data_IF_306598862436
#
_entry.id   IF_306598862436
#
_cell.length_a   1.000
_cell.length_b   1.000
_cell.length_c   1.000
_cell.angle_alpha   90.00
_cell.angle_beta   90.00
_cell.angle_gamma   90.00
#
_symmetry.space_group_name_H-M   'P 1'
#
loop_
_entity.id
_entity.type
_entity.pdbx_description
1 polymer ?
#
# COMPACT_ATOMS: atom_id res chain seq x y z
N UNK A 1 -3.59 -34.80 24.44
CA UNK A 1 -4.34 -34.65 26.09
C UNK A 1 -3.79 -33.26 26.10
N UNK A 2 -3.62 -32.12 25.24
CA UNK A 2 -3.37 -30.56 25.27
C UNK A 2 -4.74 -29.85 25.05
N UNK A 3 -5.92 -30.28 24.54
CA UNK A 3 -6.91 -30.44 23.98
C UNK A 3 -8.15 -30.04 24.83
N UNK A 4 -7.82 -30.92 25.59
CA UNK A 4 -9.57 -31.30 26.76
C UNK A 4 -9.70 -30.16 27.59
N UNK A 5 -8.74 -29.35 28.33
CA UNK A 5 -9.03 -28.58 29.36
C UNK A 5 -8.95 -26.60 28.73
N UNK A 6 -9.41 -26.63 27.46
CA UNK A 6 -10.05 -25.15 26.85
C UNK A 6 -11.65 -25.25 26.94
N UNK A 7 -12.34 -26.66 26.97
CA UNK A 7 -13.54 -26.37 26.86
C UNK A 7 -14.49 -26.50 28.28
N UNK A 8 -13.62 -26.26 29.31
CA UNK A 8 -14.65 -26.48 30.98
C UNK A 8 -14.17 -24.81 31.74
N UNK A 9 -13.33 -23.96 31.33
CA UNK A 9 -13.21 -22.53 32.05
C UNK A 9 -14.20 -21.55 31.11
N UNK A 10 -15.10 -21.28 31.63
CA UNK A 10 -15.81 -20.19 30.89
C UNK A 10 -14.90 -18.52 31.24
N UNK A 11 -14.41 -18.59 30.34
CA UNK A 11 -13.81 -17.05 30.18
C UNK A 11 -14.94 -15.91 29.68
N UNK A 12 -15.33 -15.74 31.24
CA UNK A 12 -15.69 -14.29 31.39
C UNK A 12 -15.29 -13.40 30.98
N UNK A 13 -14.76 -12.83 29.38
CA UNK A 13 -13.86 -11.41 29.50
C UNK A 13 -14.57 -10.53 30.46
N UNK A 14 -13.94 -9.83 31.32
CA UNK A 14 -14.16 -9.13 32.49
C UNK A 14 -14.55 -7.89 31.20
N UNK A 15 -15.73 -7.14 31.83
CA UNK A 15 -15.95 -5.72 31.75
C UNK A 15 -14.33 -5.06 32.24
N UNK A 16 -14.15 -4.05 30.66
CA UNK A 16 -12.63 -3.29 31.25
C UNK A 16 -13.59 -2.02 31.93
N UNK A 17 -13.46 -2.08 33.35
CA UNK A 17 -13.41 -0.35 34.07
C UNK A 17 -12.46 -0.01 33.69
N UNK A 18 -12.86 1.55 32.69
CA UNK A 18 -12.42 2.15 32.81
C UNK A 18 -11.66 3.41 34.03
N UNK A 19 -10.71 3.46 34.42
CA UNK A 19 -10.07 4.07 35.72
C UNK A 19 -10.06 5.79 35.38
N UNK A 20 -11.39 6.45 35.85
CA UNK A 20 -11.48 8.06 36.10
C UNK A 20 -10.48 8.94 35.30
N UNK A 21 -11.03 8.97 34.67
CA UNK A 21 -10.60 10.50 33.91
C UNK A 21 -11.29 10.33 32.21
N UNK A 22 -12.65 10.97 32.38
CA UNK A 22 -13.29 10.52 31.32
C UNK A 22 -12.98 11.45 30.07
N UNK A 23 -12.47 11.46 29.32
CA UNK A 23 -11.96 11.87 27.66
C UNK A 23 -13.41 11.25 26.81
N UNK A 24 -14.69 12.10 26.77
CA UNK A 24 -15.71 11.54 25.93
C UNK A 24 -15.27 10.77 25.01
N UNK A 25 -15.64 9.68 24.10
CA UNK A 25 -15.77 8.89 23.15
C UNK A 25 -15.83 10.17 21.77
N UNK A 26 -16.81 10.92 21.69
CA UNK A 26 -16.50 12.46 21.60
C UNK A 26 -14.94 13.41 20.90
N UNK A 27 -14.41 13.17 22.18
CA UNK A 27 -12.82 13.47 22.09
C UNK A 27 -11.97 12.86 21.73
N UNK A 28 -12.34 11.58 21.28
CA UNK A 28 -11.45 10.80 21.30
C UNK A 28 -11.50 10.54 19.69
N UNK A 29 -12.60 10.53 18.98
CA UNK A 29 -13.41 11.24 17.66
C UNK A 29 -12.20 12.42 17.00
N UNK A 30 -11.55 13.22 18.06
CA UNK A 30 -10.75 14.46 17.17
C UNK A 30 -9.72 14.53 16.78
N UNK A 31 -9.17 13.18 16.66
CA UNK A 31 -7.86 12.57 16.09
C UNK A 31 -7.73 13.17 14.54
N UNK A 32 -9.15 12.43 13.72
CA UNK A 32 -8.92 12.76 12.61
C UNK A 32 -9.54 13.98 12.30
N UNK A 33 -8.35 14.96 11.43
CA UNK A 33 -9.26 16.26 11.17
C UNK A 33 -10.53 16.22 10.48
N UNK A 34 -11.17 17.43 10.48
CA UNK A 34 -12.27 16.76 9.36
C UNK A 34 -12.34 17.50 8.50
N UNK A 35 -13.36 16.72 7.09
CA UNK A 35 -12.70 16.74 5.91
C UNK A 35 -12.75 18.28 5.41
N UNK A 36 -13.68 19.21 6.01
CA UNK A 36 -13.68 20.86 5.62
C UNK A 36 -12.37 21.62 5.59
N UNK A 37 -11.90 20.71 6.63
CA UNK A 37 -10.46 21.32 6.65
C UNK A 37 -8.84 20.27 5.75
N UNK A 38 -8.76 21.06 4.60
CA UNK A 38 -7.79 20.44 4.28
C UNK A 38 -6.77 20.82 4.20
N UNK A 39 -6.04 21.44 4.72
CA UNK A 39 -4.61 21.56 5.76
C UNK A 39 -4.44 20.34 6.83
N UNK A 40 -5.03 20.34 7.43
CA UNK A 40 -5.10 19.02 8.85
C UNK A 40 -5.19 17.60 8.41
N UNK A 41 -6.20 17.62 7.29
CA UNK A 41 -6.31 16.62 6.32
C UNK A 41 -4.75 15.80 5.63
N UNK A 42 -3.78 17.15 5.10
CA UNK A 42 -3.21 17.03 4.63
C UNK A 42 -1.89 16.57 5.87
N UNK A 43 -1.68 17.20 6.79
CA UNK A 43 -0.92 16.88 7.93
C UNK A 43 -0.76 15.53 8.45
N UNK A 44 -1.97 14.85 8.48
CA UNK A 44 -2.44 13.79 8.68
C UNK A 44 -1.92 12.67 7.93
N UNK A 45 -2.46 12.74 6.43
CA UNK A 45 -1.88 12.28 5.68
C UNK A 45 -0.34 12.22 6.10
N UNK A 46 0.33 12.98 5.65
CA UNK A 46 2.06 12.79 6.18
C UNK A 46 2.41 12.29 7.39
N UNK A 47 1.27 12.58 8.64
CA UNK A 47 2.09 11.92 9.61
C UNK A 47 1.96 10.27 9.21
N UNK A 48 1.30 9.92 8.76
CA UNK A 48 1.25 7.95 8.30
C UNK A 48 2.37 7.75 7.58
N UNK A 49 3.59 8.64 7.43
CA UNK A 49 4.11 8.34 6.32
C UNK A 49 5.20 7.29 6.74
N UNK A 50 5.77 6.68 6.43
CA UNK A 50 6.54 5.15 6.74
C UNK A 50 7.65 6.10 7.64
N UNK A 51 8.48 7.21 6.98
CA UNK A 51 9.57 7.79 7.78
C UNK A 51 9.16 8.17 9.15
N UNK A 52 7.63 8.49 9.81
CA UNK A 52 7.33 8.47 10.82
C UNK A 52 7.60 7.68 12.19
N UNK A 53 6.95 6.00 11.76
CA UNK A 53 6.87 5.41 12.18
C UNK A 53 8.24 4.02 11.82
N UNK A 54 8.74 4.56 11.00
CA UNK A 54 10.03 2.97 10.73
C UNK A 54 10.81 2.77 11.77
N UNK A 55 11.56 3.80 12.42
CA UNK A 55 12.24 3.84 13.43
C UNK A 55 11.65 2.67 14.93
N UNK A 56 10.43 2.41 15.04
CA UNK A 56 9.80 2.07 16.18
C UNK A 56 9.15 0.70 15.40
N UNK A 57 9.38 0.37 14.29
CA UNK A 57 8.86 -0.75 13.91
C UNK A 57 9.85 -1.51 12.83
N UNK A 58 10.82 -0.75 13.04
CA UNK A 58 12.03 -1.71 11.35
C UNK A 58 11.56 -3.41 11.65
N UNK A 59 11.33 -3.62 12.78
CA UNK A 59 11.18 -5.31 12.75
C UNK A 59 10.34 -6.06 12.71
N UNK A 60 9.55 -5.28 12.23
CA UNK A 60 8.29 -5.48 11.81
C UNK A 60 7.52 -5.44 10.87
N UNK A 61 8.63 -4.77 9.89
CA UNK A 61 8.44 -4.52 8.56
C UNK A 61 9.59 -4.24 7.27
N UNK A 62 9.97 -4.23 6.44
CA UNK A 62 10.99 -4.25 5.50
C UNK A 62 11.73 -3.25 5.88
N UNK A 63 13.19 -3.85 5.69
CA UNK A 63 14.50 -2.87 5.64
C UNK A 63 14.47 -1.70 4.96
N UNK A 64 14.51 -0.89 5.34
CA UNK A 64 14.14 0.34 4.28
C UNK A 64 15.56 1.53 4.80
N UNK A 65 15.67 2.32 3.74
CA UNK A 65 16.68 3.29 3.60
C UNK A 65 15.69 4.61 3.23
N UNK A 66 15.69 6.03 3.40
CA UNK A 66 15.63 6.83 3.13
C UNK A 66 16.66 8.15 2.58
N UNK A 67 15.80 8.33 1.28
CA UNK A 67 16.54 9.56 0.54
C UNK A 67 15.70 10.73 0.86
N UNK A 68 16.11 11.79 1.25
CA UNK A 68 15.46 12.66 1.52
C UNK A 68 14.99 13.62 0.20
N UNK A 69 13.99 13.89 -0.11
CA UNK A 69 13.70 14.58 -1.27
C UNK A 69 14.13 16.26 -1.44
N UNK A 70 15.22 16.76 -2.18
CA UNK A 70 15.15 18.34 -2.46
C UNK A 70 14.14 19.26 -3.13
N UNK A 71 13.79 20.50 -2.42
CA UNK A 71 12.44 21.47 -3.16
C UNK A 71 12.57 21.30 -4.68
N UNK A 72 14.17 21.40 -5.32
CA UNK A 72 14.21 21.58 -6.79
C UNK A 72 13.76 20.28 -7.50
N UNK A 73 13.90 18.87 -6.78
CA UNK A 73 13.86 17.77 -7.40
C UNK A 73 12.31 17.26 -7.61
N UNK A 74 11.45 18.19 -5.89
CA UNK A 74 10.37 17.72 -5.90
C UNK A 74 9.74 18.57 -6.96
N UNK A 75 9.89 19.90 -7.21
CA UNK A 75 9.65 20.90 -8.29
C UNK A 75 9.80 20.26 -9.92
N UNK A 76 10.90 19.55 -9.76
CA UNK A 76 11.42 18.48 -11.17
C UNK A 76 10.83 17.39 -11.45
N UNK A 77 10.46 16.71 -10.49
CA UNK A 77 9.48 15.98 -10.56
C UNK A 77 8.16 16.37 -11.13
N UNK A 78 7.53 17.55 -10.21
CA UNK A 78 5.83 17.83 -10.30
C UNK A 78 5.79 18.23 -11.89
N UNK A 79 6.80 18.99 -12.36
CA UNK A 79 6.92 19.49 -13.70
C UNK A 79 6.92 18.68 -15.08
N UNK A 80 8.01 17.34 -14.41
CA UNK A 80 7.82 16.29 -15.51
C UNK A 80 6.53 15.61 -15.86
N UNK A 81 5.82 15.48 -14.46
CA UNK A 81 4.47 14.73 -14.72
C UNK A 81 3.49 15.95 -15.41
N UNK A 82 3.56 17.24 -14.90
CA UNK A 82 3.01 18.24 -15.76
C UNK A 82 2.88 18.11 -17.40
N UNK A 83 4.46 18.03 -17.68
CA UNK A 83 4.53 18.17 -19.21
C UNK A 83 3.89 16.80 -19.69
N UNK A 84 4.27 15.83 -19.06
CA UNK A 84 3.67 14.24 -19.55
C UNK A 84 2.36 13.99 -19.64
N UNK A 85 1.56 14.64 -18.72
CA UNK A 85 0.10 14.85 -18.77
C UNK A 85 -0.82 16.11 -19.81
N UNK A 86 0.00 16.96 -20.10
CA UNK A 86 -0.48 17.46 -20.94
C UNK A 86 -0.32 17.43 -22.67
N UNK A 87 1.06 16.47 -22.60
CA UNK A 87 1.54 15.84 -23.83
C UNK A 87 0.27 14.89 -24.23
N UNK A 88 -0.25 14.69 -23.76
CA UNK A 88 -1.11 13.66 -23.85
C UNK A 88 -2.58 13.95 -24.08
N UNK A 89 -2.77 14.58 -25.09
CA UNK A 89 -4.48 15.19 -25.76
C UNK A 89 -5.23 13.97 -24.92
N UNK A 90 -6.61 14.39 -25.01
CA UNK A 90 -7.96 13.68 -24.43
C UNK A 90 -8.06 12.15 -23.87
N UNK A 91 -7.68 11.40 -24.67
CA UNK A 91 -8.30 9.84 -25.34
C UNK A 91 -6.58 9.12 -25.14
N UNK A 92 -5.37 9.52 -25.38
CA UNK A 92 -3.76 9.36 -25.50
C UNK A 92 -3.51 8.52 -24.08
N UNK A 93 -2.75 7.36 -24.12
CA UNK A 93 -2.74 7.24 -22.48
C UNK A 93 -1.14 7.66 -21.93
N UNK A 94 -0.48 8.35 -21.23
CA UNK A 94 0.58 8.81 -20.79
C UNK A 94 1.74 8.18 -21.33
N UNK A 95 2.68 8.08 -21.86
CA UNK A 95 4.15 7.69 -22.54
C UNK A 95 4.49 7.38 -21.29
N UNK A 96 5.06 6.74 -21.08
CA UNK A 96 6.28 6.29 -19.96
C UNK A 96 7.46 6.80 -20.39
N UNK A 97 8.05 7.34 -19.29
CA UNK A 97 9.62 8.61 -19.42
C UNK A 97 10.75 7.65 -20.13
N UNK A 98 11.23 9.00 -20.66
CA UNK A 98 12.06 8.61 -21.63
C UNK A 98 13.83 9.00 -21.37
N UNK A 99 13.61 10.39 -20.69
CA UNK A 99 14.75 10.83 -20.52
C UNK A 99 14.67 11.54 -18.75
N UNK A 100 15.78 11.27 -18.27
CA UNK A 100 15.41 11.99 -16.65
C UNK A 100 15.95 13.52 -16.86
N UNK A 101 15.32 14.41 -16.14
CA UNK A 101 15.95 15.56 -16.32
C UNK A 101 17.30 15.38 -15.52
N UNK A 102 18.06 16.30 -16.00
CA UNK A 102 19.57 16.56 -15.33
C UNK A 102 19.49 16.92 -13.95
N UNK A 103 18.62 17.74 -13.43
CA UNK A 103 18.62 18.08 -12.24
C UNK A 103 18.31 16.95 -11.29
N UNK A 104 17.97 16.15 -11.48
CA UNK A 104 17.86 15.10 -11.06
C UNK A 104 18.75 13.61 -10.94
N UNK A 105 19.63 13.61 -11.93
CA UNK A 105 20.62 13.28 -11.78
C UNK A 105 21.81 12.42 -10.23
N UNK A 106 21.89 13.76 -9.42
CA UNK A 106 22.19 14.11 -7.91
C UNK A 106 20.95 12.84 -6.73
N UNK A 107 20.34 12.92 -7.32
CA UNK A 107 19.24 12.48 -6.69
C UNK A 107 19.55 10.77 -7.39
N UNK A 108 19.28 10.37 -8.51
CA UNK A 108 19.59 9.35 -8.84
C UNK A 108 21.47 8.45 -8.28
N UNK A 109 22.09 9.14 -8.00
CA UNK A 109 23.09 9.34 -7.38
C UNK A 109 23.09 8.54 -5.72
N UNK A 110 22.19 9.50 -5.34
CA UNK A 110 21.92 9.43 -3.97
C UNK A 110 21.27 7.65 -3.83
N UNK A 111 20.21 7.80 -4.64
CA UNK A 111 19.54 6.34 -4.68
C UNK A 111 20.47 4.75 -4.75
N UNK A 112 21.49 5.15 -5.87
CA UNK A 112 22.26 3.94 -5.76
C UNK A 112 23.50 4.39 -4.90
N UNK A 113 23.48 4.94 -4.85
CA UNK A 113 24.17 4.75 -3.25
C UNK A 113 23.77 3.99 -2.24
N UNK A 114 22.58 4.59 -1.68
CA UNK A 114 21.44 3.47 -0.85
C UNK A 114 21.13 2.15 -1.23
N UNK A 115 21.18 1.88 -2.67
CA UNK A 115 20.81 0.26 -3.18
C UNK A 115 22.31 -0.57 -2.93
N UNK A 116 23.55 0.48 -3.25
CA UNK A 116 24.75 -0.44 -2.66
C UNK A 116 24.80 -0.77 -1.46
N UNK A 117 24.77 0.36 -0.75
CA UNK A 117 25.27 0.23 0.90
C UNK A 117 24.43 -0.56 1.36
N UNK A 118 22.71 -0.51 1.27
CA UNK A 118 22.09 -1.41 2.12
C UNK A 118 21.61 -2.62 1.54
N UNK A 119 21.52 -3.06 0.35
CA UNK A 119 20.84 -4.14 -0.27
C UNK A 119 21.54 -4.77 -1.18
N UNK A 120 22.65 -4.54 -1.78
CA UNK A 120 23.73 -5.34 -2.42
C UNK A 120 24.35 -6.54 -1.58
N UNK A 121 24.78 -6.40 -0.59
CA UNK A 121 25.47 -7.04 -0.09
C UNK A 121 24.42 -7.99 0.97
N UNK A 122 22.99 -8.23 1.12
CA UNK A 122 22.30 -8.97 2.04
C UNK A 122 22.39 -10.28 1.24
N UNK A 123 22.77 -11.49 1.57
CA UNK A 123 22.95 -12.91 1.41
C UNK A 123 21.55 -13.36 1.47
N UNK A 124 20.56 -13.15 1.70
CA UNK A 124 19.44 -14.14 2.32
C UNK A 124 18.06 -13.94 1.70
N UNK A 125 17.28 -12.50 1.65
CA UNK A 125 16.14 -12.60 1.35
C UNK A 125 15.63 -11.23 0.07
N UNK A 126 16.44 -10.31 0.05
CA UNK A 126 16.38 -9.10 -1.16
C UNK A 126 17.12 -10.10 -2.40
N UNK A 127 15.89 -10.30 -3.51
CA UNK A 127 16.26 -11.14 -4.25
C UNK A 127 17.31 -10.27 -5.45
N UNK A 128 18.60 -10.81 -5.26
CA UNK A 128 19.30 -10.52 -6.42
C UNK A 128 19.60 -8.10 -6.24
N UNK A 129 19.65 -8.16 -4.74
CA UNK A 129 20.35 -6.28 -5.35
C UNK A 129 18.62 -5.95 -5.84
N UNK A 130 17.70 -6.31 -5.88
CA UNK A 130 16.05 -5.86 -5.41
C UNK A 130 15.84 -5.06 -5.19
N UNK A 131 14.88 -3.60 -5.01
CA UNK A 131 14.55 -2.61 -3.94
C UNK A 131 13.09 -2.19 -4.36
N UNK A 132 12.09 -2.21 -3.82
CA UNK A 132 11.34 -1.34 -4.12
C UNK A 132 10.87 -0.35 -3.84
N UNK A 133 10.62 0.78 -4.27
CA UNK A 133 10.83 2.36 -4.53
C UNK A 133 9.16 2.84 -3.91
N UNK A 134 8.91 3.90 -3.27
CA UNK A 134 7.88 4.74 -2.80
C UNK A 134 8.10 6.01 -2.36
N UNK A 135 7.27 7.00 -2.11
CA UNK A 135 7.86 8.43 -1.43
C UNK A 135 6.77 7.90 0.07
N UNK A 136 7.36 8.11 1.54
CA UNK A 136 6.90 8.09 2.44
C UNK A 136 6.02 8.06 2.66
N UNK A 137 4.97 8.96 1.83
CA UNK A 137 3.89 8.33 1.84
C UNK A 137 2.82 7.51 1.29
N UNK A 138 3.36 7.25 -0.28
CA UNK A 138 2.49 6.28 -1.36
C UNK A 138 3.46 5.77 -2.55
N UNK A 139 3.13 4.26 -2.93
CA UNK A 139 3.79 3.46 -3.84
C UNK A 139 3.28 4.00 -5.49
N UNK A 140 4.15 4.12 -6.60
CA UNK A 140 4.12 4.41 -7.92
C UNK A 140 3.33 3.31 -8.62
N UNK A 141 2.42 2.52 -8.01
CA UNK A 141 1.63 1.51 -8.28
C UNK A 141 0.91 2.02 -9.73
N UNK A 142 0.64 3.30 -10.30
CA UNK A 142 0.26 3.93 -11.72
C UNK A 142 0.95 3.86 -12.29
N UNK A 143 2.62 4.01 -12.51
CA UNK A 143 3.34 3.79 -13.02
C UNK A 143 3.42 3.31 -14.54
N UNK A 144 3.23 4.27 -15.77
CA UNK A 144 3.29 3.68 -16.54
C UNK A 144 4.72 2.79 -17.49
N UNK A 145 5.33 3.10 -16.76
CA UNK A 145 6.81 2.11 -16.82
C UNK A 145 6.51 1.01 -16.25
N UNK A 146 6.36 0.60 -14.94
CA UNK A 146 5.97 -0.25 -14.58
C UNK A 146 4.73 -1.25 -15.48
N UNK A 147 3.37 -0.04 -15.79
CA UNK A 147 2.59 -1.49 -16.48
C UNK A 147 3.15 -1.41 -17.65
N UNK A 148 3.73 -0.95 -18.07
CA UNK A 148 4.74 -1.12 -19.89
C UNK A 148 5.72 -2.97 -19.72
N UNK A 149 6.13 -2.75 -18.42
CA UNK A 149 7.34 -3.70 -18.51
C UNK A 149 5.88 -4.75 -18.12
N UNK A 150 5.03 -5.23 -17.67
CA UNK A 150 4.23 -6.09 -16.56
C UNK A 150 3.54 -6.75 -18.22
N UNK A 151 3.07 -5.09 -18.90
CA UNK A 151 2.50 -5.98 -20.38
C UNK A 151 3.50 -7.11 -21.24
N UNK A 152 4.24 -6.04 -21.77
CA UNK A 152 5.46 -6.53 -22.25
C UNK A 152 5.85 -8.41 -21.68
N UNK A 153 5.86 -8.63 -20.47
CA UNK A 153 5.93 -9.76 -19.89
C UNK A 153 4.68 -10.56 -19.78
N UNK A 154 3.55 -10.02 -19.87
CA UNK A 154 2.33 -10.87 -19.89
C UNK A 154 2.35 -11.49 -21.62
N UNK A 155 2.54 -10.61 -22.19
CA UNK A 155 2.58 -11.24 -23.49
C UNK A 155 3.43 -11.84 -24.02
N UNK A 156 3.95 -12.47 -23.41
CA UNK A 156 5.06 -13.65 -23.77
C UNK A 156 4.40 -14.81 -23.39
N UNK A 157 3.41 -14.69 -22.02
CA UNK A 157 3.06 -15.48 -21.25
C UNK A 157 1.47 -16.40 -22.11
N UNK A 158 1.47 -17.67 -22.87
CA UNK A 158 0.25 -18.84 -22.94
C UNK A 158 -0.68 -18.15 -22.21
N UNK A 159 -1.37 -17.61 -21.91
CA UNK A 159 -2.74 -17.96 -20.92
C UNK A 159 -4.04 -18.37 -21.97
N UNK A 160 -4.10 -19.06 -22.95
CA UNK A 160 -4.88 -19.64 -23.69
C UNK A 160 -6.06 -20.38 -22.90
N UNK A 161 -5.46 -21.13 -21.82
CA UNK A 161 -5.64 -21.93 -20.63
C UNK A 161 -6.13 -21.34 -19.30
N UNK A 162 -6.20 -20.04 -19.02
CA UNK A 162 -6.23 -19.51 -17.79
C UNK A 162 -7.38 -18.96 -17.74
N UNK A 163 -8.10 -19.13 -16.66
CA UNK A 163 -9.42 -18.27 -16.80
C UNK A 163 -9.14 -16.81 -16.34
N UNK A 164 -10.23 -16.07 -15.91
CA UNK A 164 -10.22 -14.80 -16.07
C UNK A 164 -9.46 -14.19 -14.43
N UNK A 165 -9.63 -14.82 -13.53
CA UNK A 165 -9.16 -14.93 -12.46
C UNK A 165 -7.82 -14.88 -12.63
N UNK A 166 -7.36 -16.47 -12.93
CA UNK A 166 -5.69 -16.53 -13.39
C UNK A 166 -4.80 -15.79 -13.91
N UNK A 167 -5.67 -14.69 -15.21
CA UNK A 167 -5.27 -13.71 -15.52
C UNK A 167 -4.77 -12.67 -15.24
N UNK A 168 -5.90 -12.50 -14.27
CA UNK A 168 -5.57 -10.99 -13.22
C UNK A 168 -5.21 -11.27 -12.30
N UNK A 169 -4.69 -12.50 -11.32
CA UNK A 169 -3.89 -12.86 -10.61
C UNK A 169 -2.30 -12.77 -11.33
N UNK A 170 -2.21 -13.44 -12.30
CA UNK A 170 -0.79 -13.31 -13.00
C UNK A 170 -0.34 -11.85 -12.92
N UNK A 171 -1.18 -10.84 -13.66
CA UNK A 171 -0.87 -9.77 -14.17
C UNK A 171 -0.83 -8.76 -12.99
N UNK A 172 -1.37 -9.40 -11.89
CA UNK A 172 -0.91 -8.32 -10.69
C UNK A 172 0.38 -8.78 -9.94
N UNK A 173 0.73 -9.91 -9.94
CA UNK A 173 1.83 -10.41 -9.67
C UNK A 173 3.16 -10.11 -9.87
N UNK A 174 2.94 -9.86 -11.77
CA UNK A 174 3.85 -9.04 -12.62
C UNK A 174 3.85 -7.68 -12.10
N UNK A 175 2.93 -6.78 -12.40
CA UNK A 175 2.93 -5.56 -11.95
C UNK A 175 3.84 -5.54 -10.65
N UNK A 176 3.71 -6.39 -9.16
CA UNK A 176 4.18 -6.10 -8.23
C UNK A 176 6.02 -6.38 -8.68
N UNK A 177 6.02 -7.41 -9.48
CA UNK A 177 7.48 -7.50 -10.14
C UNK A 177 7.99 -6.81 -10.47
N UNK A 178 7.56 -5.70 -11.70
CA UNK A 178 8.23 -5.16 -12.24
C UNK A 178 8.16 -3.59 -11.52
N UNK A 179 7.43 -3.91 -10.87
CA UNK A 179 7.88 -2.26 -9.55
C UNK A 179 8.97 -2.47 -8.91
N UNK A 180 9.56 -3.52 -8.87
CA UNK A 180 11.00 -3.84 -8.26
C UNK A 180 11.95 -2.97 -9.22
N UNK A 181 13.34 -2.31 -8.82
CA UNK A 181 14.22 -1.78 -9.86
C UNK A 181 15.70 -1.57 -8.92
N UNK A 182 16.64 -1.75 -9.76
CA UNK A 182 17.82 -2.09 -8.98
C UNK A 182 19.24 -1.13 -9.31
N UNK A 183 18.35 0.05 -9.90
CA UNK A 183 19.18 1.51 -9.92
C UNK A 183 18.73 2.94 -9.61
N UNK A 184 19.13 3.86 -8.82
CA UNK A 184 18.51 5.15 -8.94
C UNK A 184 17.92 5.62 -10.41
N UNK A 185 18.45 5.19 -11.42
CA UNK A 185 17.80 5.32 -12.93
C UNK A 185 16.58 5.20 -12.99
N UNK A 186 16.20 3.67 -12.79
CA UNK A 186 15.19 2.80 -12.68
C UNK A 186 14.05 3.61 -12.07
N UNK A 187 14.24 3.67 -10.31
CA UNK A 187 13.95 4.57 -9.51
C UNK A 187 12.88 5.62 -9.82
N UNK A 188 14.26 6.50 -10.32
CA UNK A 188 13.31 7.87 -10.46
C UNK A 188 12.27 7.78 -11.70
N UNK A 189 13.05 7.01 -12.79
CA UNK A 189 11.73 6.57 -14.02
C UNK A 189 10.60 6.14 -13.85
N UNK A 190 10.53 5.46 -12.72
CA UNK A 190 9.46 5.01 -12.31
C UNK A 190 8.25 6.08 -11.17
N UNK A 191 8.86 6.63 -10.60
CA UNK A 191 8.01 7.95 -10.33
C UNK A 191 8.07 9.33 -11.30
N UNK A 192 8.70 9.31 -12.07
CA UNK A 192 8.05 10.66 -13.11
C UNK A 192 7.02 10.41 -13.81
N UNK A 193 6.51 9.07 -13.61
CA UNK A 193 4.97 8.62 -14.58
C UNK A 193 3.82 8.27 -13.82
N UNK A 194 4.18 8.40 -12.40
CA UNK A 194 3.20 8.06 -11.66
C UNK A 194 2.67 9.58 -10.85
N UNK A 195 1.14 9.40 -11.43
CA UNK A 195 0.16 10.66 -10.75
C UNK A 195 0.01 10.58 -9.65
N UNK A 196 0.23 9.57 -8.41
CA UNK A 196 0.02 9.45 -7.34
C UNK A 196 1.34 10.12 -6.50
N UNK A 197 2.24 9.92 -7.05
CA UNK A 197 3.33 10.49 -6.49
C UNK A 197 3.79 12.13 -6.93
N UNK A 198 3.15 12.34 -8.04
CA UNK A 198 2.73 13.98 -8.51
C UNK A 198 1.95 14.46 -7.67
N UNK A 199 0.93 14.34 -7.17
CA UNK A 199 -0.42 14.55 -6.33
C UNK A 199 0.46 14.35 -4.81
N UNK A 200 0.97 13.46 -4.76
CA UNK A 200 1.81 13.76 -2.70
C UNK A 200 2.86 14.99 -2.87
N UNK A 201 3.86 15.01 -4.13
CA UNK A 201 4.60 15.57 -4.13
C UNK A 201 4.27 17.48 -4.38
N UNK A 202 2.80 17.52 -4.72
CA UNK A 202 1.78 19.23 -5.04
C UNK A 202 1.29 19.68 -3.45
N UNK A 203 0.58 18.20 -3.01
CA UNK A 203 0.23 18.39 -1.79
C UNK A 203 1.62 18.60 -0.57
N UNK A 204 2.85 18.31 -0.28
CA UNK A 204 3.58 18.77 0.24
C UNK A 204 5.20 20.15 -0.19
N UNK A 205 4.57 20.64 -1.44
CA UNK A 205 5.72 21.51 -2.04
C UNK A 205 4.87 23.09 -2.37
N UNK A 206 5.30 23.94 -1.88
CA UNK A 206 4.20 25.30 -1.60
C UNK A 206 5.18 25.94 -3.35
N UNK A 207 4.81 25.60 -4.43
CA UNK A 207 5.01 26.18 -5.62
C UNK A 207 5.59 27.85 -5.58
N UNK A 208 4.45 28.57 -5.08
CA UNK A 208 5.19 30.24 -4.60
C UNK A 208 6.36 30.37 -3.90
N UNK A 209 6.44 29.95 -2.88
CA UNK A 209 7.48 29.68 -1.48
C UNK A 209 8.74 29.26 -2.13
N UNK A 210 8.80 28.15 -3.29
CA UNK A 210 9.65 27.23 -3.59
C UNK A 210 9.83 26.14 -2.41
N UNK A 211 9.36 26.10 -1.47
CA UNK A 211 9.85 25.20 -0.62
C UNK A 211 8.48 23.94 0.14
N UNK A 212 9.65 22.63 0.71
CA UNK A 212 8.68 22.00 1.10
C UNK A 212 7.79 22.34 2.57
N UNK A 213 6.72 21.76 2.21
CA UNK A 213 5.62 22.23 3.41
C UNK A 213 5.76 20.80 4.75
N UNK A 214 6.29 20.10 3.70
CA UNK A 214 6.35 18.53 4.65
C UNK A 214 7.71 17.76 4.33
N UNK A 215 8.43 17.38 4.58
CA UNK A 215 9.60 16.79 4.69
C UNK A 215 9.14 15.34 3.97
N UNK A 216 9.95 15.08 2.69
CA UNK A 216 9.30 13.53 2.08
C UNK A 216 10.38 13.06 1.23
N UNK A 217 10.43 11.62 2.03
CA UNK A 217 11.89 11.01 1.23
C UNK A 217 11.00 10.12 0.25
N UNK A 218 12.81 9.59 -0.58
CA UNK A 218 12.06 8.52 -1.12
C UNK A 218 12.95 7.00 -0.32
N UNK A 219 12.15 6.61 -0.12
CA UNK A 219 11.96 4.94 0.82
C UNK A 219 12.88 3.65 -0.23
N UNK A 220 13.89 3.70 0.46
CA UNK A 220 14.58 2.57 -0.80
C UNK A 220 14.06 1.56 0.26
N UNK A 221 13.71 0.46 -0.40
CA UNK A 221 13.07 -1.02 1.12
C UNK A 221 13.27 -2.18 0.17
N UNK A 222 14.02 -3.23 1.18
CA UNK A 222 14.01 -4.22 0.53
C UNK A 222 12.96 -5.13 0.17
N UNK A 223 12.99 -5.54 -1.32
CA UNK A 223 12.26 -6.39 -1.51
C UNK A 223 11.77 -7.95 -1.44
N UNK A 224 10.64 -8.62 -0.94
CA UNK A 224 10.73 -9.63 -0.18
C UNK A 224 9.68 -10.68 -1.39
N UNK A 225 10.42 -11.22 -2.24
CA UNK A 225 10.08 -12.44 -3.25
C UNK A 225 8.54 -13.39 -2.86
N UNK A 226 8.88 -13.32 -1.58
CA UNK A 226 7.75 -14.08 -0.76
C UNK A 226 6.30 -13.53 -0.98
N UNK A 227 6.18 -11.97 -1.35
CA UNK A 227 4.79 -11.33 -1.01
C UNK A 227 4.29 -11.42 -2.66
N UNK A 228 3.37 -12.05 -2.34
CA UNK A 228 2.46 -12.00 -3.33
C UNK A 228 0.87 -11.68 -3.24
N UNK A 229 0.12 -11.26 -4.11
CA UNK A 229 -1.25 -10.64 -4.16
C UNK A 229 -2.20 -11.58 -2.89
N UNK A 230 -1.97 -12.73 -3.09
CA UNK A 230 -2.92 -13.45 -1.84
C UNK A 230 -2.03 -13.54 -0.54
N UNK A 231 -1.01 -13.11 -0.44
CA UNK A 231 -0.78 -13.04 0.82
C UNK A 231 -1.04 -11.59 1.44
N UNK A 232 -1.72 -10.39 1.17
CA UNK A 232 -1.36 -9.35 1.19
C UNK A 232 -2.73 -8.54 1.87
N UNK A 233 -2.44 -8.45 3.38
CA UNK A 233 -4.23 -7.96 3.91
C UNK A 233 -4.54 -6.77 4.06
N UNK A 234 -5.59 -6.21 4.54
CA UNK A 234 -5.82 -4.87 4.61
C UNK A 234 -6.93 -4.66 6.11
N UNK A 235 -6.17 -4.38 7.23
CA UNK A 235 -6.74 -4.42 8.89
C UNK A 235 -7.28 -2.33 9.21
N UNK A 236 -8.23 -2.48 9.66
CA UNK A 236 -9.02 -0.55 10.34
C UNK A 236 -8.65 -1.11 11.72
N UNK A 237 -8.12 -0.01 11.91
CA UNK A 237 -7.76 0.73 13.53
C UNK A 237 -8.55 1.55 13.62
N UNK A 238 -9.23 1.47 14.95
CA UNK A 238 -10.02 2.62 15.79
C UNK A 238 -9.51 2.32 17.04
N UNK A 239 -9.25 3.79 17.23
CA UNK A 239 -8.69 3.95 18.57
C UNK A 239 -7.93 2.90 19.26
N UNK A 240 -6.49 2.31 18.54
CA UNK A 240 -5.40 1.51 18.55
C UNK A 240 -6.08 0.35 18.80
N UNK A 241 -7.30 -0.35 18.20
CA UNK A 241 -8.13 -1.75 18.30
C UNK A 241 -8.28 -1.92 16.95
N UNK A 242 -7.58 -3.05 16.18
CA UNK A 242 -7.76 -3.76 15.09
C UNK A 242 -9.36 -4.43 14.94
N UNK A 243 -9.91 -3.82 14.22
CA UNK A 243 -11.63 -3.92 14.25
C UNK A 243 -11.71 -4.97 12.78
N UNK A 244 -11.29 -4.76 11.87
CA UNK A 244 -11.72 -5.99 10.88
C UNK A 244 -10.01 -6.02 10.22
N UNK A 245 -10.00 -7.22 9.41
CA UNK A 245 -9.00 -7.41 8.11
C UNK A 245 -9.66 -7.80 6.83
N UNK A 246 -9.85 -7.47 5.61
CA UNK A 246 -9.74 -7.90 4.44
C UNK A 246 -8.61 -8.48 3.51
N UNK A 247 -8.93 -9.19 2.76
CA UNK A 247 -7.99 -9.67 1.67
C UNK A 247 -7.77 -8.17 1.03
N UNK A 248 -6.68 -8.01 0.85
CA UNK A 248 -6.71 -6.56 0.20
C UNK A 248 -6.42 -6.40 -1.79
N UNK A 249 -6.38 -7.69 -2.16
CA UNK A 249 -6.96 -8.04 -3.87
C UNK A 249 -8.01 -8.59 -3.84
N UNK A 250 -9.27 -7.29 -3.29
CA UNK A 250 -10.07 -8.03 -2.97
C UNK A 250 -10.93 -8.44 -4.53
N UNK A 251 -10.37 -8.30 -5.72
CA UNK A 251 -11.12 -8.52 -7.10
C UNK A 251 -11.00 -9.73 -6.97
N UNK A 252 -9.78 -10.25 -6.59
CA UNK A 252 -9.17 -11.96 -6.77
C UNK A 252 -10.01 -12.45 -6.08
N UNK A 253 -10.06 -14.24 -6.44
CA UNK A 253 -10.32 -15.42 -6.05
C UNK A 253 -9.29 -16.33 -5.64
N UNK A 254 -8.87 -16.24 -4.27
CA UNK A 254 -8.05 -17.34 -3.89
C UNK A 254 -8.43 -18.85 -3.56
N UNK A 255 -9.23 -19.76 -3.60
CA UNK A 255 -9.63 -21.25 -3.35
C UNK A 255 -9.15 -21.75 -1.62
N UNK A 256 -7.88 -21.35 -1.63
CA UNK A 256 -7.00 -21.35 -0.88
C UNK A 256 -6.57 -20.75 0.62
N UNK A 257 -6.92 -19.44 0.67
CA UNK A 257 -7.27 -18.83 1.52
C UNK A 257 -8.63 -19.41 2.57
N UNK A 258 -9.29 -20.49 1.86
CA UNK A 258 -10.56 -20.85 2.74
C UNK A 258 -10.53 -21.18 4.14
N UNK A 259 -9.52 -22.20 3.78
CA UNK A 259 -9.49 -23.15 4.55
C UNK A 259 -8.29 -22.54 6.12
N UNK A 260 -7.65 -21.27 5.43
CA UNK A 260 -7.21 -20.84 6.36
C UNK A 260 -6.91 -19.17 7.10
N UNK A 261 -8.56 -18.66 6.49
CA UNK A 261 -9.16 -17.77 6.82
C UNK A 261 -8.80 -17.45 8.47
N UNK A 262 -9.07 -18.29 9.20
CA UNK A 262 -9.13 -17.77 10.78
C UNK A 262 -8.12 -17.75 11.75
N UNK A 263 -6.95 -18.72 10.88
CA UNK A 263 -5.09 -18.42 11.00
C UNK A 263 -4.83 -17.45 10.81
N UNK A 264 -4.97 -16.39 9.35
CA UNK A 264 -4.59 -15.58 9.07
C UNK A 264 -5.30 -14.53 10.26
N UNK A 265 -6.81 -14.58 10.44
CA UNK A 265 -7.25 -13.20 11.08
C UNK A 265 -6.50 -13.57 12.66
N UNK A 266 -6.32 -14.30 13.20
CA UNK A 266 -5.62 -14.69 14.34
C UNK A 266 -4.18 -14.07 14.72
N UNK A 267 -3.43 -14.84 12.93
CA UNK A 267 -2.07 -14.69 13.64
C UNK A 267 -1.73 -13.13 13.14
N UNK A 268 -2.91 -12.07 12.42
CA UNK A 268 -2.42 -10.24 12.38
C UNK A 268 -3.15 -10.16 13.74
N UNK A 269 -4.07 -10.32 14.06
CA UNK A 269 -4.49 -9.54 15.69
C UNK A 269 -3.40 -9.65 16.53
N UNK A 270 -2.83 -11.12 16.62
CA UNK A 270 -1.18 -11.13 17.69
C UNK A 270 -0.38 -10.50 17.02
N UNK A 271 0.17 -10.51 16.11
CA UNK A 271 0.93 -9.40 15.17
C UNK A 271 0.76 -7.73 15.51
N UNK A 272 -0.98 -7.41 15.52
CA UNK A 272 -1.12 -5.99 15.80
C UNK A 272 -1.05 -5.67 16.93
N UNK A 273 -1.17 -6.82 18.52
CA UNK A 273 -1.22 -6.49 19.65
C UNK A 273 0.52 -5.47 20.09
N UNK A 274 1.72 -6.12 19.05
CA UNK A 274 2.92 -6.21 19.36
C UNK A 274 3.25 -5.03 19.04
N UNK A 275 2.76 -4.17 18.01
CA UNK A 275 2.51 -2.85 17.37
C UNK A 275 1.83 -1.65 17.50
N UNK A 276 0.88 -1.86 18.12
CA UNK A 276 -0.29 -1.04 18.94
C UNK A 276 -0.25 0.40 19.04
N UNK A 277 0.86 -0.06 20.22
CA UNK A 277 1.00 1.45 20.61
C UNK A 277 2.44 2.66 20.17
N UNK A 278 2.97 1.50 19.36
CA UNK A 278 4.35 2.22 18.21
C UNK A 278 3.53 2.74 16.35
N UNK A 279 2.10 2.94 16.84
CA UNK A 279 1.58 3.24 15.68
C UNK A 279 1.34 5.03 15.89
N UNK A 280 1.75 5.48 14.89
CA UNK A 280 1.97 6.85 15.24
C UNK A 280 0.12 7.66 14.56
N UNK A 281 -0.62 7.04 14.53
CA UNK A 281 -1.88 7.91 14.47
C UNK A 281 -3.05 6.74 15.46
N UNK A 282 -4.29 7.13 15.87
CA UNK A 282 -5.05 6.06 16.85
C UNK A 282 -5.46 5.17 15.92
N UNK A 283 -6.14 5.84 14.40
CA UNK A 283 -6.89 5.36 13.66
C UNK A 283 -5.98 5.09 11.91
N UNK A 284 -6.39 4.02 11.62
CA UNK A 284 -5.35 3.63 10.63
C UNK A 284 -5.85 2.57 10.07
N UNK A 285 -5.43 2.18 8.15
CA UNK A 285 -5.81 1.20 7.67
C UNK A 285 -4.18 0.77 7.76
N UNK A 286 -3.69 -0.05 8.19
CA UNK A 286 -2.57 -1.15 7.94
C UNK A 286 -2.41 -2.51 6.99
N UNK A 287 -1.71 -2.32 5.90
CA UNK A 287 -1.02 -2.95 4.71
C UNK A 287 -0.57 -4.09 5.90
N UNK A 288 -0.80 -5.60 5.73
CA UNK A 288 0.12 -6.66 6.41
C UNK A 288 0.63 -7.68 5.22
N UNK A 289 1.41 -8.86 4.95
CA UNK A 289 1.30 -9.19 4.59
C UNK A 289 1.76 -11.11 5.74
N UNK A 290 0.52 -11.88 5.02
CA UNK A 290 0.72 -13.04 6.12
C UNK A 290 2.10 -14.03 4.91
N UNK A 291 2.37 -14.56 5.62
CA UNK A 291 4.00 -15.32 4.86
C UNK A 291 3.73 -16.83 5.48
N UNK A 292 2.42 -17.23 6.02
CA UNK A 292 2.42 -18.59 7.04
C UNK A 292 2.31 -17.83 8.56
N UNK A 293 1.87 -19.42 8.80
CA UNK A 293 1.37 -19.51 10.59
C UNK A 293 2.56 -18.13 11.63
N UNK A 294 1.87 -17.67 12.43
CA UNK A 294 2.97 -16.65 13.26
C UNK A 294 3.43 -15.49 12.30
N UNK A 295 3.77 -15.49 10.63
CA UNK A 295 4.74 -14.69 9.71
C UNK A 295 3.88 -14.02 9.39
N UNK A 296 3.70 -12.53 9.99
CA UNK A 296 2.80 -11.54 9.61
C UNK A 296 4.06 -10.39 9.54
N UNK A 297 4.18 -9.67 8.28
CA UNK A 297 5.10 -8.39 8.16
C UNK A 297 3.78 -6.95 7.60
N UNK A 298 3.92 -6.38 8.38
CA UNK A 298 3.79 -4.59 8.18
C UNK A 298 4.51 -4.27 7.12
N UNK A 299 3.37 -4.06 6.06
CA UNK A 299 3.16 -3.21 5.06
C UNK A 299 3.40 -1.52 4.59
N UNK A 300 2.57 -1.63 5.45
CA UNK A 300 1.90 -0.01 5.29
C UNK A 300 1.10 0.33 6.61
N UNK A 301 1.01 1.40 6.75
CA UNK A 301 0.01 2.18 7.62
C UNK A 301 -0.09 3.29 6.75
N UNK A 302 -1.56 3.42 6.71
CA UNK A 302 -2.07 4.60 6.18
C UNK A 302 -3.49 5.69 6.48
N UNK A 303 -2.91 6.79 6.76
CA UNK A 303 -4.29 7.52 7.54
C UNK A 303 -6.09 6.67 6.84
N UNK A 304 -6.91 6.69 8.22
CA UNK A 304 -7.92 6.48 8.30
C UNK A 304 -8.86 7.94 8.33
N UNK A 305 -8.77 8.10 7.31
CA UNK A 305 -9.15 10.06 7.31
C UNK A 305 -10.53 9.97 6.16
N UNK A 306 -11.99 10.24 6.79
CA UNK A 306 -12.76 10.82 5.54
C UNK A 306 -12.36 11.49 4.80
N UNK A 307 -12.37 11.61 3.18
CA UNK A 307 -12.33 12.28 2.46
C UNK A 307 -10.79 12.76 1.58
N UNK A 308 -10.03 12.52 2.25
CA UNK A 308 -8.61 11.81 1.83
C UNK A 308 -7.92 11.01 0.73
N UNK A 309 -9.22 9.74 0.48
CA UNK A 309 -8.47 8.91 -0.71
C UNK A 309 -8.97 7.63 -0.06
N UNK A 310 -10.22 8.02 1.09
CA UNK A 310 -10.80 6.77 1.76
C UNK A 310 -12.42 6.56 0.63
N UNK A 311 -11.55 6.98 -0.67
CA UNK A 311 -12.33 5.73 -1.80
C UNK A 311 -12.95 4.62 -1.13
N UNK A 312 -14.48 4.04 -1.82
CA UNK A 312 -15.26 2.60 -1.60
C UNK A 312 -13.79 1.84 -1.60
N UNK A 313 -13.05 2.04 -2.94
CA UNK A 313 -11.73 1.23 -3.03
C UNK A 313 -10.78 1.09 -2.30
N UNK A 314 -10.38 1.63 -1.43
CA UNK A 314 -9.66 1.88 -0.41
C UNK A 314 -10.47 0.84 0.65
N UNK A 315 -11.64 0.41 1.38
CA UNK A 315 -12.24 -0.54 2.48
C UNK A 315 -11.85 -1.37 2.12
N UNK A 316 -12.18 -2.09 0.54
CA UNK A 316 -12.00 -3.17 -0.16
C UNK A 316 -13.55 -4.18 -0.20
N UNK A 317 -13.30 -5.01 1.03
CA UNK A 317 -14.57 -5.82 1.33
C UNK A 317 -15.37 -5.12 2.34
N UNK A 318 -14.70 -4.28 3.01
CA UNK A 318 -15.90 -3.92 4.04
C UNK A 318 -16.56 -2.01 3.27
N UNK A 319 -17.93 -1.65 3.90
CA UNK A 319 -17.98 -0.27 4.24
C UNK A 319 -17.89 0.56 5.02
N UNK A 320 -17.91 1.67 5.03
CA UNK A 320 -17.25 2.72 5.98
C UNK A 320 -18.70 2.37 7.19
N UNK A 321 -19.74 2.97 6.93
CA UNK A 321 -21.17 2.81 7.59
C UNK A 321 -21.09 1.14 8.68
N UNK A 322 -20.61 0.76 8.30
CA UNK A 322 -20.66 -0.93 9.35
C UNK A 322 -19.88 -0.75 10.15
N UNK A 323 -20.77 -1.13 11.67
CA UNK A 323 -20.39 -1.59 13.05
C UNK A 323 -19.17 -2.04 13.10
N UNK A 324 -18.83 -3.40 12.08
CA UNK A 324 -17.86 -3.52 12.40
C UNK A 324 -16.01 -2.63 11.98
N UNK A 325 -16.58 -2.04 11.10
CA UNK A 325 -15.48 -1.00 10.71
C UNK A 325 -15.28 -0.18 11.82
N UNK A 326 -16.63 0.63 12.01
CA UNK A 326 -16.51 1.92 13.66
C UNK A 326 -16.05 0.98 14.54
N UNK A 327 -15.57 -0.17 14.39
CA UNK A 327 -15.12 -0.26 16.09
C UNK A 327 -16.40 -1.02 16.70
N UNK A 328 -17.64 -1.25 16.45
CA UNK A 328 -18.73 -1.36 17.33
C UNK A 328 -19.49 -2.67 17.63
N UNK A 329 -18.82 -3.41 16.67
CA UNK A 329 -18.82 -5.24 16.86
C UNK A 329 -17.60 -5.82 16.89
N UNK A 330 -17.93 -7.08 17.18
CA UNK A 330 -16.51 -8.15 16.84
C UNK A 330 -15.65 -8.27 15.84
N UNK A 331 -14.84 -8.30 16.30
CA UNK A 331 -13.56 -8.58 15.12
C UNK A 331 -13.80 -9.20 13.54
N UNK A 332 -13.86 -9.11 12.58
CA UNK A 332 -14.27 -9.94 11.69
C UNK A 332 -12.97 -10.07 10.86
N UNK A 333 -13.04 -11.16 9.84
CA UNK A 333 -12.05 -11.37 8.66
C UNK A 333 -13.12 -11.66 7.71
N UNK A 334 -12.17 -10.55 6.24
CA UNK A 334 -13.44 -11.26 5.09
C UNK A 334 -12.69 -11.67 4.10
N UNK A 335 -12.74 -12.43 3.13
CA UNK A 335 -12.12 -13.20 1.82
C UNK A 335 -13.19 -12.74 0.95
N UNK A 336 -12.50 -12.29 -0.80
CA UNK A 336 -13.51 -12.29 -1.45
C UNK A 336 -13.57 -14.24 -1.70
N UNK A 337 -14.86 -14.36 -1.78
CA UNK A 337 -15.57 -15.47 -2.11
C UNK A 337 -15.89 -16.25 -3.34
N UNK A 338 -16.08 -15.24 -4.60
CA UNK A 338 -16.20 -15.23 -6.03
C UNK A 338 -15.40 -14.77 -6.85
N UNK A 339 -15.08 -15.37 -7.73
CA UNK A 339 -14.38 -14.51 -8.74
C UNK A 339 -15.52 -13.69 -9.40
N UNK A 340 -14.94 -12.22 -9.80
CA UNK A 340 -15.16 -11.06 -10.51
C UNK A 340 -15.55 -11.65 -11.86
N UNK A 341 -16.63 -11.20 -12.41
CA UNK A 341 -17.50 -11.12 -13.46
C UNK A 341 -16.61 -10.26 -14.34
N UNK A 342 -16.64 -10.78 -15.37
CA UNK A 342 -15.81 -9.56 -16.77
C UNK A 342 -17.00 -8.18 -16.21
N UNK A 343 -18.34 -8.30 -16.39
CA UNK A 343 -18.81 -7.19 -16.56
C UNK A 343 -18.66 -5.95 -15.09
N UNK A 344 -18.29 -6.86 -13.99
CA UNK A 344 -17.92 -5.96 -12.50
C UNK A 344 -16.78 -5.41 -13.03
N UNK A 345 -15.97 -6.22 -13.79
CA UNK A 345 -14.10 -5.54 -13.63
C UNK A 345 -14.32 -4.71 -14.35
N UNK A 346 -15.28 -4.92 -16.00
CA UNK A 346 -15.59 -3.47 -16.77
C UNK A 346 -15.49 -1.85 -15.56
N UNK A 347 -15.98 -1.72 -14.57
CA UNK A 347 -16.22 -0.67 -13.90
C UNK A 347 -15.45 -0.02 -12.91
N UNK A 348 -14.83 -1.33 -12.29
CA UNK A 348 -13.98 -1.10 -11.13
C UNK A 348 -12.38 -1.40 -11.67
N UNK A 349 -11.67 -1.66 -12.92
CA UNK A 349 -10.55 -1.81 -13.27
C UNK A 349 -10.07 -0.64 -13.79
N UNK A 350 -8.77 -0.37 -13.97
CA UNK A 350 -8.31 0.56 -14.52
C UNK A 350 -8.07 0.34 -16.02
N UNK A 351 -8.67 1.37 -16.82
CA UNK A 351 -8.59 1.62 -18.45
C UNK A 351 -7.32 0.52 -18.86
N UNK A 352 -6.27 0.81 -18.81
CA UNK A 352 -5.02 0.42 -19.36
C UNK A 352 -5.19 -1.25 -19.44
N UNK A 353 -5.76 -1.67 -18.07
CA UNK A 353 -5.62 -3.11 -17.55
C UNK A 353 -6.21 -3.60 -18.15
N UNK A 354 -7.80 -2.88 -18.58
CA UNK A 354 -8.75 -3.91 -19.23
C UNK A 354 -8.39 -3.87 -20.56
N UNK A 355 -7.48 -3.22 -21.32
CA UNK A 355 -7.62 -3.71 -22.43
C UNK A 355 -6.14 -4.30 -22.69
N UNK A 356 -5.64 -5.06 -21.46
CA UNK A 356 -4.79 -5.98 -21.58
C UNK A 356 -5.36 -7.26 -21.33
N UNK A 357 -6.65 -7.48 -20.52
CA UNK A 357 -6.69 -8.40 -19.47
C UNK A 357 -8.32 -8.73 -20.33
N UNK A 358 -9.21 -7.79 -20.96
CA UNK A 358 -10.59 -8.27 -21.27
C UNK A 358 -10.80 -8.24 -22.74
N UNK A 359 -9.53 -8.04 -23.63
CA UNK A 359 -9.47 -8.27 -24.68
C UNK A 359 -9.78 -9.63 -25.14
N UNK A 360 -11.56 -9.52 -26.13
CA UNK A 360 -12.13 -10.80 -25.97
C UNK A 360 -10.87 -11.56 -27.32
N UNK A 361 -10.41 -12.94 -26.97
CA UNK A 361 -10.09 -13.61 -27.61
C UNK A 361 -10.90 -14.06 -28.51
N UNK A 362 -11.38 -13.38 -28.99
CA UNK A 362 -12.48 -13.47 -30.40
C UNK A 362 -11.43 -14.37 -31.66
N UNK A 363 -10.74 -15.54 -31.28
CA UNK A 363 -10.17 -16.02 -32.27
C UNK A 363 -10.48 -17.70 -32.67
#
# INVERSE_FOLDING_TARGET
MFLSSIKAGGVHLKPAETVDKTLSAAELQRTEPDSDNSEELTAYFFQAGVDKWYNQLKECTFKSDFVLLLPDEVNSIIRNWKALKDATKENSSIPPTKHIPDQLNSLVERIDNSIQTHFHASSTLSAQGKVFIKLSSRSPKDSKTILKRASERYEKIDTSKYTLNDRLSLFSELMLKCSCVSSGKEAVTIMLDSCRIAEDLMAAYSEDDHVLKYNVSIVVRGWDSRISPKCEFRGFVIDRKLTCIGQYWHHLRFPELDDIKEQVGKDCLEFFETLKEHLPVPNAMLDFAWLGPGKVILIEVNPLADGLGSFRGSTGLFGYEEDVLQGKASFEVRLCTKEAQKHELQYVMDPEWRKILLVDQEK
#
